data_IF_746374824746
#
_entry.id   IF_746374824746
#
_cell.length_a   1.000
_cell.length_b   1.000
_cell.length_c   1.000
_cell.angle_alpha   90.00
_cell.angle_beta   90.00
_cell.angle_gamma   90.00
#
_symmetry.space_group_name_H-M   'P 1'
#
loop_
_entity.id
_entity.type
_entity.pdbx_description
1 polymer ?
#
# COMPACT_ATOMS: atom_id res chain seq x y z
N UNK A 1 -7.82 -2.03 2.08
CA UNK A 1 -6.84 -0.87 2.24
C UNK A 1 -5.83 -1.49 2.98
N UNK A 2 -4.84 -1.42 3.17
CA UNK A 2 -4.23 -2.36 4.17
C UNK A 2 -3.15 -1.11 4.63
N UNK A 3 -2.77 -0.49 5.31
CA UNK A 3 -1.36 0.42 5.37
C UNK A 3 -0.62 -0.25 6.34
N UNK A 4 0.84 0.15 6.26
CA UNK A 4 1.69 -0.11 7.05
C UNK A 4 1.92 1.39 7.69
N UNK A 5 2.10 0.90 9.49
CA UNK A 5 2.71 2.49 10.15
C UNK A 5 3.84 1.68 10.64
N UNK A 6 5.24 3.00 11.04
CA UNK A 6 6.43 2.76 12.11
C UNK A 6 6.07 3.56 12.85
N UNK A 7 5.87 3.11 14.09
CA UNK A 7 5.63 4.10 15.04
C UNK A 7 6.38 3.71 16.55
N UNK A 8 6.51 4.15 18.03
CA UNK A 8 6.69 4.16 18.91
C UNK A 8 5.77 3.48 19.54
N UNK A 9 5.94 2.33 20.44
CA UNK A 9 5.46 1.14 20.96
C UNK A 9 4.12 1.47 22.38
N UNK A 10 3.51 2.73 21.91
CA UNK A 10 2.53 3.56 22.31
C UNK A 10 1.21 3.73 21.98
N UNK A 11 1.65 3.41 20.69
CA UNK A 11 0.28 3.20 20.28
C UNK A 11 -0.37 4.59 19.68
N UNK A 12 0.54 5.79 19.68
CA UNK A 12 0.38 7.01 19.43
C UNK A 12 1.03 7.27 18.77
N UNK A 13 2.29 6.78 17.97
CA UNK A 13 2.87 7.27 16.77
C UNK A 13 2.56 6.63 15.43
N UNK A 14 2.39 7.44 14.40
CA UNK A 14 2.11 7.10 12.78
C UNK A 14 1.02 7.57 12.53
N UNK A 15 0.78 7.74 10.97
CA UNK A 15 -0.27 8.34 10.42
C UNK A 15 -1.97 7.24 9.99
N UNK A 16 -1.76 6.17 10.43
CA UNK A 16 -2.37 5.29 10.64
C UNK A 16 -4.04 5.18 11.21
N UNK A 17 -4.09 6.39 12.31
CA UNK A 17 -5.76 6.18 12.98
C UNK A 17 -6.30 7.53 12.59
N UNK A 18 -5.51 8.10 11.53
CA UNK A 18 -6.79 9.64 10.92
C UNK A 18 -7.03 9.41 9.48
N UNK A 19 -6.55 8.44 8.90
CA UNK A 19 -6.93 8.32 7.09
C UNK A 19 -7.98 7.12 7.42
N UNK A 20 -8.11 5.83 7.89
CA UNK A 20 -9.19 5.06 7.76
C UNK A 20 -10.00 4.75 9.31
N UNK A 21 -11.36 5.45 8.99
CA UNK A 21 -12.27 5.84 10.06
C UNK A 21 -13.17 4.54 10.90
N UNK A 22 -12.48 3.96 10.01
CA UNK A 22 -12.82 1.83 10.62
C UNK A 22 -12.06 1.28 10.39
N UNK A 23 -10.52 1.78 10.68
CA UNK A 23 -9.82 0.58 10.79
C UNK A 23 -9.99 -0.10 12.02
N UNK A 24 -9.52 -1.69 11.56
CA UNK A 24 -9.42 -2.61 12.41
C UNK A 24 -7.59 -2.83 12.38
N UNK A 25 -6.95 -3.06 13.96
CA UNK A 25 -5.55 -3.45 14.17
C UNK A 25 -5.60 -5.09 13.58
N UNK A 26 -5.18 -5.34 12.02
CA UNK A 26 -4.64 -6.62 11.61
C UNK A 26 -3.65 -7.49 11.71
N UNK A 27 -2.37 -6.82 12.21
CA UNK A 27 -0.91 -7.15 13.04
C UNK A 27 -0.39 -6.20 13.09
N UNK A 28 0.54 -6.86 14.62
CA UNK A 28 1.48 -6.44 14.77
C UNK A 28 2.66 -7.10 14.72
N UNK A 29 3.95 -6.65 13.84
CA UNK A 29 4.94 -7.12 13.84
C UNK A 29 6.50 -6.80 13.57
N UNK A 30 7.66 -7.44 14.65
CA UNK A 30 8.80 -6.63 14.86
C UNK A 30 8.93 -6.51 13.31
N UNK A 31 9.69 -5.28 12.82
CA UNK A 31 10.64 -5.02 11.74
C UNK A 31 11.45 -5.50 11.90
N UNK A 32 12.59 -5.39 12.89
CA UNK A 32 14.19 -5.56 12.97
C UNK A 32 14.74 -6.53 13.55
N UNK A 33 14.99 -7.49 13.50
CA UNK A 33 15.64 -8.60 14.39
C UNK A 33 16.02 -8.21 16.20
N UNK A 34 16.68 -6.90 15.79
CA UNK A 34 17.57 -6.34 16.52
C UNK A 34 17.07 -5.28 17.43
N UNK A 35 15.98 -4.51 16.97
CA UNK A 35 14.90 -3.23 17.28
C UNK A 35 14.06 -2.96 17.69
N UNK A 36 13.47 -2.30 18.13
CA UNK A 36 12.00 -1.81 19.28
C UNK A 36 10.83 -1.63 18.37
N UNK A 37 11.36 -1.54 16.82
CA UNK A 37 10.37 -0.75 15.67
C UNK A 37 9.10 -2.07 15.56
N UNK A 38 7.77 -1.83 15.49
CA UNK A 38 7.12 -2.35 15.15
C UNK A 38 6.12 -1.51 14.42
N UNK A 39 5.79 -3.05 13.05
CA UNK A 39 4.96 -2.63 12.04
C UNK A 39 3.56 -2.97 12.94
N UNK A 40 2.69 -1.76 12.19
CA UNK A 40 1.24 -1.79 12.62
C UNK A 40 0.37 -2.17 11.26
N UNK A 41 -0.22 -3.03 11.00
CA UNK A 41 -0.92 -3.04 9.70
C UNK A 41 -2.19 -2.81 9.93
N UNK A 42 -3.39 -1.71 9.55
CA UNK A 42 -4.29 -2.04 9.54
C UNK A 42 -5.14 -2.07 8.24
N UNK A 43 -6.52 -2.58 8.43
CA UNK A 43 -7.65 -2.81 7.18
C UNK A 43 -8.54 -2.20 7.05
N UNK A 44 -8.78 -1.39 6.16
CA UNK A 44 -10.40 -0.90 6.15
C UNK A 44 -10.91 -1.68 4.41
N UNK A 45 -11.94 -2.14 5.10
CA UNK A 45 -12.91 -3.06 3.89
C UNK A 45 -13.68 -2.13 2.88
N UNK A 46 -13.78 -0.97 3.20
CA UNK A 46 -14.62 0.20 2.21
C UNK A 46 -14.01 1.71 2.31
N UNK A 47 -13.19 1.83 1.75
CA UNK A 47 -12.51 3.11 2.34
C UNK A 47 -13.06 4.06 1.05
N UNK A 48 -13.09 4.98 1.66
CA UNK A 48 -14.26 5.97 0.99
C UNK A 48 -13.07 6.78 -0.30
N UNK A 49 -13.29 7.45 -1.25
CA UNK A 49 -12.20 8.15 -2.14
C UNK A 49 -11.28 9.33 -1.07
N UNK A 50 -11.65 9.93 -0.44
CA UNK A 50 -11.26 10.71 0.53
C UNK A 50 -10.20 9.74 1.19
N UNK A 51 -10.34 8.74 1.86
CA UNK A 51 -9.65 7.95 2.68
C UNK A 51 -8.05 7.81 1.40
N UNK A 52 -8.69 7.12 0.37
CA UNK A 52 -7.68 6.39 -0.88
C UNK A 52 -6.87 7.58 -1.26
N UNK A 53 -7.66 9.09 -1.33
CA UNK A 53 -6.67 10.07 -1.79
C UNK A 53 -5.79 10.73 -0.84
N UNK A 54 -5.91 10.49 0.44
CA UNK A 54 -5.02 10.88 1.65
C UNK A 54 -4.05 9.97 1.69
N UNK A 55 -4.08 8.95 1.28
CA UNK A 55 -3.23 7.46 1.48
C UNK A 55 -2.16 8.14 0.19
N UNK A 56 -2.67 8.26 -1.23
CA UNK A 56 -2.09 8.61 -2.13
C UNK A 56 -0.55 9.70 -1.65
N UNK A 57 -1.60 10.83 -1.42
CA UNK A 57 -0.79 11.79 -0.62
C UNK A 57 0.20 11.75 -0.15
N UNK A 58 -0.12 11.21 1.00
CA UNK A 58 0.81 10.14 2.39
C UNK A 58 2.11 9.93 1.70
N UNK A 59 1.52 8.75 0.59
CA UNK A 59 2.58 7.81 -0.18
C UNK A 59 3.73 8.75 -1.14
N UNK A 60 3.30 9.62 -1.68
CA UNK A 60 3.93 10.63 -2.66
C UNK A 60 4.98 11.66 -1.69
N UNK A 61 4.66 11.94 -0.13
CA UNK A 61 5.57 12.54 0.35
C UNK A 61 6.71 11.57 1.23
N UNK A 62 6.77 10.57 0.74
CA UNK A 62 7.16 9.22 1.66
C UNK A 62 7.53 9.31 3.42
N UNK A 63 5.99 9.75 3.69
CA UNK A 63 5.41 9.96 4.88
C UNK A 63 4.36 8.32 4.69
N UNK A 64 4.62 7.41 4.67
CA UNK A 64 3.54 6.50 4.73
C UNK A 64 3.31 5.27 3.74
N UNK A 65 3.21 4.13 3.69
CA UNK A 65 2.85 2.98 2.99
C UNK A 65 1.75 2.29 2.95
N UNK A 66 1.24 1.91 1.77
CA UNK A 66 -0.32 1.27 1.44
C UNK A 66 -0.15 0.39 0.58
N UNK A 67 -1.01 -1.35 0.84
CA UNK A 67 -1.56 -1.40 -0.44
C UNK A 67 -2.98 -1.55 -0.93
N UNK A 68 -3.57 -1.55 -2.01
CA UNK A 68 -4.97 -1.76 -2.10
C UNK A 68 -4.92 -3.03 -2.44
N UNK A 69 -5.80 -3.95 -2.27
CA UNK A 69 -6.01 -5.03 -2.71
C UNK A 69 -7.81 -4.93 -2.33
N UNK A 70 -8.33 -6.46 -2.89
CA UNK A 70 -9.60 -6.77 -2.41
C UNK A 70 -9.90 -8.34 -1.17
N UNK A 71 -11.40 -7.96 -0.62
CA UNK A 71 -11.24 -9.17 0.46
C UNK A 71 -10.46 -10.21 0.07
N UNK A 72 -10.01 -10.67 -0.40
CA UNK A 72 -9.64 -12.55 -0.88
C UNK A 72 -8.16 -12.34 -1.38
N UNK A 73 -7.63 -11.00 -1.17
CA UNK A 73 -5.70 -10.72 -1.86
C UNK A 73 -5.72 -11.32 -3.10
N UNK A 74 -6.95 -11.58 -3.98
CA UNK A 74 -6.78 -12.01 -5.13
C UNK A 74 -5.37 -10.94 -5.79
N UNK A 75 -5.25 -9.56 -6.01
CA UNK A 75 -4.37 -8.57 -6.86
C UNK A 75 -4.17 -7.61 -5.59
N UNK A 76 -2.46 -6.64 -5.68
CA UNK A 76 -2.31 -5.84 -4.77
C UNK A 76 -2.01 -4.84 -5.93
N UNK A 77 -2.31 -3.40 -5.24
CA UNK A 77 -1.63 -2.29 -6.25
C UNK A 77 -0.54 -1.39 -4.66
N UNK A 78 0.52 -1.61 -5.00
CA UNK A 78 1.55 -1.35 -3.50
C UNK A 78 2.06 0.08 -4.55
N UNK A 79 1.81 1.67 -4.38
CA UNK A 79 2.03 2.35 -4.78
C UNK A 79 3.29 2.99 -4.02
N UNK A 80 4.45 3.78 -4.27
CA UNK A 80 5.26 4.23 -3.71
C UNK A 80 5.93 5.89 -4.23
N UNK A 81 6.79 6.16 -3.94
CA UNK A 81 6.81 7.98 -4.28
C UNK A 81 7.73 7.57 -5.55
N UNK A 82 8.01 6.60 -6.17
CA UNK A 82 8.91 6.70 -7.80
C UNK A 82 7.98 5.82 -8.74
N UNK A 83 6.76 5.35 -8.37
CA UNK A 83 6.48 4.21 -8.86
C UNK A 83 4.59 3.29 -8.52
N UNK A 84 4.56 2.09 -8.93
CA UNK A 84 3.74 1.10 -8.18
C UNK A 84 3.80 -0.05 -8.87
N UNK A 85 4.36 -0.82 -8.06
CA UNK A 85 3.77 -2.57 -8.34
C UNK A 85 2.34 -2.66 -8.57
N UNK A 86 1.91 -3.98 -9.53
CA UNK A 86 0.64 -4.29 -9.74
C UNK A 86 1.11 -5.82 -9.48
N UNK A 87 0.63 -6.95 -8.80
CA UNK A 87 0.65 -8.08 -8.50
C UNK A 87 -0.38 -8.41 -9.11
N UNK A 88 -0.82 -9.83 -9.72
CA UNK A 88 -1.91 -10.56 -10.68
C UNK A 88 -1.91 -11.81 -9.99
N UNK A 89 -3.03 -12.26 -10.32
CA UNK A 89 -2.73 -13.66 -9.80
C UNK A 89 -2.43 -14.79 -10.66
N UNK A 90 -2.64 -14.15 -12.00
CA UNK A 90 -1.66 -15.44 -13.18
C UNK A 90 -1.00 -14.46 -14.18
N UNK A 91 0.30 -14.80 -14.81
CA UNK A 91 0.58 -13.78 -16.41
C UNK A 91 -0.05 -13.32 -16.78
N UNK A 92 -1.38 -14.55 -17.37
CA UNK A 92 -2.31 -14.02 -18.07
C UNK A 92 -3.29 -12.71 -18.15
N UNK A 93 -3.31 -12.51 -17.07
CA UNK A 93 -4.11 -11.36 -16.46
C UNK A 93 -2.87 -9.88 -16.37
N UNK A 94 -2.07 -10.40 -16.10
CA UNK A 94 -0.95 -9.17 -16.21
C UNK A 94 -0.42 -8.93 -17.70
N UNK A 95 -0.42 -9.62 -18.76
CA UNK A 95 -0.52 -9.34 -20.00
C UNK A 95 -1.18 -9.07 -20.59
N UNK A 96 -2.43 -9.05 -20.58
CA UNK A 96 -3.72 -8.60 -20.78
C UNK A 96 -4.09 -7.30 -20.43
N UNK A 97 -4.13 -6.64 -18.50
CA UNK A 97 -3.57 -5.68 -18.56
C UNK A 97 -2.31 -4.66 -19.25
N UNK A 98 -1.13 -5.04 -19.02
CA UNK A 98 -0.02 -4.52 -19.80
C UNK A 98 -0.15 -4.11 -21.67
N UNK A 99 -1.17 -4.82 -22.19
CA UNK A 99 -1.55 -4.73 -23.54
C UNK A 99 -2.36 -3.40 -23.50
N UNK A 100 -3.24 -3.79 -22.46
CA UNK A 100 -4.04 -2.48 -22.24
C UNK A 100 -3.96 -1.00 -22.46
N UNK A 101 -2.76 -1.14 -21.46
CA UNK A 101 -2.11 0.12 -20.90
C UNK A 101 -0.83 0.21 -21.20
N UNK A 102 -0.64 0.00 -22.28
CA UNK A 102 0.65 0.30 -22.80
C UNK A 102 1.43 1.77 -23.14
N UNK A 103 0.69 2.74 -22.58
CA UNK A 103 0.30 3.98 -22.76
C UNK A 103 1.83 4.25 -21.42
N UNK A 104 1.35 3.56 -20.31
CA UNK A 104 1.95 3.52 -19.12
C UNK A 104 3.09 3.28 -18.54
N UNK A 105 4.05 2.00 -19.80
CA UNK A 105 5.00 1.64 -19.82
C UNK A 105 6.14 2.74 -20.48
N UNK A 106 7.22 2.42 -19.86
CA UNK A 106 8.24 3.24 -19.59
C UNK A 106 8.64 3.71 -21.24
N UNK A 107 8.88 4.71 -22.01
CA UNK A 107 9.27 4.97 -23.10
C UNK A 107 10.93 4.24 -23.56
N UNK A 108 11.55 4.35 -22.22
CA UNK A 108 12.86 4.54 -21.78
C UNK A 108 12.85 2.18 -22.85
N UNK A 109 13.99 2.23 -23.11
CA UNK A 109 14.45 0.87 -24.14
C UNK A 109 14.72 -0.37 -22.71
N UNK A 110 14.83 -0.33 -21.61
CA UNK A 110 14.87 -0.98 -20.69
C UNK A 110 13.81 -1.32 -19.39
N UNK A 111 12.98 -0.40 -19.66
CA UNK A 111 11.51 -0.25 -19.30
C UNK A 111 11.46 0.13 -17.42
N UNK A 112 12.93 1.11 -17.89
CA UNK A 112 13.02 2.08 -16.11
C UNK A 112 12.67 3.55 -16.54
#
# INVERSE_FOLDING_TARGET
MIVEDYGVLDMAGGWSKSIPVDSFAWRKLPVDEDGIAVAYYWASEWPSPQAVNQAFLKIVAEEGYAVFTDKKVTWAFCPYWAGVDIIFPTPQERDEFVNAHRDLLSPHPSGL
#
